data_IF_682027912686
#
_entry.id   IF_682027912686
#
_cell.length_a   1.000
_cell.length_b   1.000
_cell.length_c   1.000
_cell.angle_alpha   90.00
_cell.angle_beta   90.00
_cell.angle_gamma   90.00
#
_symmetry.space_group_name_H-M   'P 1'
#
loop_
_entity.id
_entity.type
_entity.pdbx_description
1 polymer ?
#
# COMPACT_ATOMS: atom_id res chain seq x y z
N UNK A 1 2.72 0.66 -21.53
CA UNK A 1 1.46 1.14 -20.72
C UNK A 1 1.34 0.65 -19.31
N UNK A 2 1.78 1.42 -18.45
CA UNK A 2 1.52 1.05 -16.92
C UNK A 2 0.21 1.45 -16.83
N UNK A 3 -0.73 0.43 -16.42
CA UNK A 3 -1.79 0.79 -15.81
C UNK A 3 -1.52 1.14 -14.08
N UNK A 4 -1.84 1.92 -13.95
CA UNK A 4 -1.65 2.25 -12.35
C UNK A 4 -2.72 1.91 -11.74
N UNK A 5 -3.30 0.49 -11.50
CA UNK A 5 -4.55 1.18 -9.85
C UNK A 5 -3.41 0.78 -9.19
N UNK A 6 -3.27 2.27 -8.79
CA UNK A 6 -2.89 2.54 -7.02
C UNK A 6 -3.82 2.93 -6.27
N UNK A 7 -3.80 2.14 -5.38
CA UNK A 7 -4.65 1.46 -4.40
C UNK A 7 -4.28 2.12 -3.54
N UNK A 8 -4.17 3.48 -2.86
CA UNK A 8 -3.88 4.10 -2.01
C UNK A 8 -4.62 3.95 -0.53
N UNK A 9 -4.43 3.04 0.05
CA UNK A 9 -4.79 3.08 1.44
C UNK A 9 -4.19 3.64 2.48
N UNK A 10 -3.99 5.19 2.54
CA UNK A 10 -3.67 6.01 3.28
C UNK A 10 -4.33 5.21 4.42
N UNK A 11 -3.32 4.84 5.61
CA UNK A 11 -3.69 5.04 7.15
C UNK A 11 -3.50 6.13 7.51
N UNK A 12 -4.19 7.77 7.31
CA UNK A 12 -4.39 8.33 8.13
C UNK A 12 -4.84 7.70 9.50
N UNK A 13 -4.00 7.45 10.20
CA UNK A 13 -4.45 7.92 11.60
C UNK A 13 -5.02 9.31 12.22
N UNK A 14 -6.04 10.08 11.25
CA UNK A 14 -6.51 11.16 11.39
C UNK A 14 -7.50 11.38 12.34
N UNK A 15 -7.29 11.18 13.88
CA UNK A 15 -8.07 11.48 14.54
C UNK A 15 -9.29 12.68 14.13
N UNK A 16 -10.43 12.18 14.02
CA UNK A 16 -11.50 13.45 13.47
C UNK A 16 -11.15 14.49 12.36
N UNK A 17 -11.58 13.49 11.09
CA UNK A 17 -12.04 14.44 10.25
C UNK A 17 -13.43 14.40 10.55
N UNK A 18 -14.22 15.67 10.88
CA UNK A 18 -15.36 15.96 10.52
C UNK A 18 -15.58 15.46 8.85
N UNK A 19 -16.20 14.18 8.45
CA UNK A 19 -16.61 13.95 7.15
C UNK A 19 -17.00 14.98 5.92
N UNK A 20 -16.43 15.24 5.53
CA UNK A 20 -17.21 16.23 4.37
C UNK A 20 -16.99 15.16 3.29
N UNK A 21 -18.88 14.77 3.13
CA UNK A 21 -19.13 14.02 2.13
C UNK A 21 -18.44 14.28 0.93
N UNK A 22 -16.92 13.69 0.68
CA UNK A 22 -16.89 13.33 -0.90
C UNK A 22 -17.87 12.74 -1.70
N UNK A 23 -18.02 13.08 -3.07
CA UNK A 23 -18.84 12.99 -3.86
C UNK A 23 -18.64 11.31 -4.32
N UNK A 24 -20.57 11.17 -4.20
CA UNK A 24 -20.13 9.67 -4.92
C UNK A 24 -19.16 9.05 -6.25
N UNK A 25 -18.68 9.44 -6.57
CA UNK A 25 -17.44 9.24 -7.31
C UNK A 25 -16.32 8.17 -6.80
N UNK A 26 -15.74 8.89 -5.53
CA UNK A 26 -15.14 8.68 -4.89
C UNK A 26 -15.20 7.19 -4.04
N UNK A 27 -16.52 6.95 -4.10
CA UNK A 27 -17.06 5.81 -2.94
C UNK A 27 -17.21 4.93 -3.97
N UNK A 28 -17.30 5.16 -5.24
CA UNK A 28 -17.19 3.87 -6.51
C UNK A 28 -15.50 3.66 -6.76
N UNK A 29 -14.88 3.91 -7.39
CA UNK A 29 -13.97 4.25 -6.86
C UNK A 29 -13.17 3.12 -5.95
N UNK A 30 -12.90 3.54 -4.85
CA UNK A 30 -12.63 2.99 -3.38
C UNK A 30 -13.18 1.77 -3.50
N UNK A 31 -14.66 1.31 -3.52
CA UNK A 31 -15.37 0.01 -3.99
C UNK A 31 -14.75 -1.05 -4.66
N UNK A 32 -14.12 -0.49 -6.00
CA UNK A 32 -13.54 -1.23 -6.95
C UNK A 32 -12.64 -1.98 -6.40
N UNK A 33 -11.61 -0.86 -5.92
CA UNK A 33 -10.10 -1.12 -5.16
C UNK A 33 -10.36 -2.14 -4.57
N UNK A 34 -11.14 -2.01 -3.34
CA UNK A 34 -11.08 -2.72 -2.38
C UNK A 34 -11.41 -4.36 -2.59
N UNK A 35 -12.60 -4.40 -3.63
CA UNK A 35 -12.58 -5.44 -4.20
C UNK A 35 -11.57 -6.28 -4.82
N UNK A 36 -11.01 -5.69 -5.56
CA UNK A 36 -9.80 -6.47 -6.44
C UNK A 36 -8.95 -6.51 -5.38
N UNK A 37 -8.57 -5.90 -4.34
CA UNK A 37 -7.45 -6.30 -3.19
C UNK A 37 -8.10 -7.47 -2.77
N UNK A 38 -9.43 -7.44 -2.11
CA UNK A 38 -10.64 -8.82 -1.51
C UNK A 38 -10.32 -10.15 -2.33
N UNK A 39 -10.51 -9.65 -3.62
CA UNK A 39 -10.36 -11.09 -4.83
C UNK A 39 -9.05 -11.35 -4.73
N UNK A 40 -7.70 -10.51 -4.66
CA UNK A 40 -6.79 -11.11 -5.14
C UNK A 40 -6.16 -11.96 -3.73
N UNK A 41 -5.99 -11.11 -2.43
CA UNK A 41 -6.46 -12.20 -1.59
C UNK A 41 -6.74 -13.25 -1.15
N UNK A 42 -8.25 -13.59 -1.32
CA UNK A 42 -9.28 -14.58 -1.66
C UNK A 42 -8.55 -15.99 -2.59
N UNK A 43 -8.15 -15.63 -3.81
CA UNK A 43 -7.00 -16.50 -4.14
C UNK A 43 -6.12 -17.02 -4.22
N UNK A 44 -5.02 -16.11 -3.17
CA UNK A 44 -3.92 -16.44 -2.66
C UNK A 44 -2.72 -15.88 -3.17
N UNK A 45 -3.58 -14.88 -4.39
CA UNK A 45 -2.32 -14.08 -5.29
C UNK A 45 -1.32 -13.18 -4.75
N UNK A 46 -2.12 -12.46 -3.37
CA UNK A 46 -1.22 -11.37 -2.63
C UNK A 46 -1.18 -11.76 -1.43
N UNK A 47 0.08 -11.98 -0.33
CA UNK A 47 0.33 -11.53 0.64
C UNK A 47 -0.87 -10.74 1.63
N UNK A 48 -1.37 -11.32 2.67
CA UNK A 48 -1.88 -10.63 3.75
C UNK A 48 -0.97 -9.24 3.97
N UNK A 49 -1.54 -7.89 4.56
CA UNK A 49 -0.77 -6.53 4.54
C UNK A 49 -0.31 -6.73 5.87
N UNK A 50 -0.84 -7.20 6.50
CA UNK A 50 -0.26 -7.21 8.18
C UNK A 50 1.37 -8.02 7.55
N UNK A 51 1.67 -8.78 7.01
CA UNK A 51 2.67 -9.87 6.64
C UNK A 51 3.76 -8.61 6.00
N UNK A 52 3.27 -8.11 4.98
CA UNK A 52 3.68 -6.93 4.40
C UNK A 52 4.64 -6.16 4.83
N UNK A 53 3.45 -5.35 5.71
CA UNK A 53 4.22 -4.46 6.64
C UNK A 53 4.72 -4.77 7.66
N UNK A 54 4.97 -6.24 8.33
CA UNK A 54 5.84 -6.41 9.38
C UNK A 54 7.51 -6.92 8.33
N UNK A 55 7.26 -7.38 6.98
CA UNK A 55 8.40 -7.31 6.31
C UNK A 55 9.47 -6.28 5.77
N UNK A 56 8.28 -4.90 5.74
CA UNK A 56 8.60 -3.65 5.37
C UNK A 56 9.62 -2.41 6.19
N UNK A 57 8.83 -3.48 7.97
CA UNK A 57 9.65 -2.43 8.88
C UNK A 57 10.33 -3.64 9.23
N UNK A 58 11.10 -4.39 8.72
CA UNK A 58 11.94 -5.56 9.27
C UNK A 58 13.46 -4.55 8.52
N UNK A 59 13.00 -3.86 7.08
CA UNK A 59 14.32 -3.60 6.36
C UNK A 59 14.03 -2.05 6.77
N UNK A 60 13.04 -1.26 7.10
CA UNK A 60 12.99 -0.03 7.34
C UNK A 60 12.28 0.05 8.63
N UNK A 61 13.07 0.22 9.35
CA UNK A 61 12.13 0.26 11.10
C UNK A 61 11.80 2.22 11.11
N UNK A 62 10.34 2.11 11.44
CA UNK A 62 9.91 3.62 11.79
C UNK A 62 7.99 3.37 11.46
N UNK A 63 7.70 4.48 11.08
CA UNK A 63 6.08 4.60 11.20
C UNK A 63 5.61 4.75 9.55
N UNK A 64 4.73 3.27 9.35
CA UNK A 64 3.84 3.52 8.11
C UNK A 64 3.13 4.56 8.08
N UNK A 65 2.92 5.19 7.08
CA UNK A 65 2.33 6.40 6.30
C UNK A 65 1.99 6.30 5.11
N UNK A 66 2.40 5.46 4.68
CA UNK A 66 1.07 5.10 3.01
C UNK A 66 1.94 3.86 2.42
N UNK A 67 0.63 3.51 2.09
CA UNK A 67 0.81 2.17 1.78
C UNK A 67 -0.24 1.93 0.09
N UNK A 68 0.45 1.71 -0.88
CA UNK A 68 -0.21 1.47 -2.13
C UNK A 68 0.00 0.12 -2.89
N UNK A 69 -0.93 -0.12 -3.43
CA UNK A 69 -1.02 -1.85 -4.13
C UNK A 69 -1.02 -1.05 -5.96
N UNK A 70 -0.05 -1.77 -6.22
CA UNK A 70 0.33 -1.31 -8.11
C UNK A 70 0.58 -2.64 -8.93
N UNK A 71 -0.20 -1.88 -9.82
CA UNK A 71 0.14 -3.58 -10.73
C UNK A 71 0.90 -2.89 -11.81
N UNK A 72 2.58 -3.78 -11.75
CA UNK A 72 2.84 -3.47 -12.78
C UNK A 72 3.22 -4.79 -13.54
N UNK A 73 4.24 -4.66 -14.56
CA UNK A 73 4.62 -6.19 -15.59
C UNK A 73 4.66 -6.82 -15.41
N UNK A 74 6.03 -6.94 -13.84
CA UNK A 74 6.12 -8.11 -12.88
C UNK A 74 5.16 -8.71 -11.86
N UNK A 75 3.80 -8.13 -11.90
CA UNK A 75 2.91 -8.69 -10.71
C UNK A 75 2.23 -7.37 -10.00
N UNK A 76 1.95 -7.87 -8.84
CA UNK A 76 1.35 -6.82 -8.05
C UNK A 76 2.65 -6.56 -7.15
N UNK A 77 2.66 -5.15 -6.71
CA UNK A 77 3.62 -4.77 -5.66
C UNK A 77 3.07 -3.87 -4.96
N UNK A 78 3.35 -4.07 -3.41
CA UNK A 78 3.10 -3.35 -2.58
C UNK A 78 4.17 -2.20 -2.86
N UNK A 79 3.94 -0.60 -2.91
CA UNK A 79 4.85 0.25 -2.21
C UNK A 79 4.40 1.11 -0.70
N UNK A 80 5.53 0.85 0.14
CA UNK A 80 5.18 1.20 1.50
C UNK A 80 6.30 1.97 1.82
N UNK A 81 5.66 3.71 1.90
CA UNK A 81 6.25 4.76 2.78
C UNK A 81 6.50 4.40 4.50
N UNK A 82 7.74 4.89 4.92
CA UNK A 82 8.23 4.56 6.36
C UNK A 82 8.78 5.65 6.27
N UNK A 83 8.42 6.72 7.25
CA UNK A 83 8.81 7.64 8.43
C UNK A 83 9.85 6.93 9.47
N UNK A 84 11.03 6.76 9.20
CA UNK A 84 12.15 6.96 10.11
C UNK A 84 12.25 7.77 11.18
N UNK A 85 13.08 7.36 12.21
CA UNK A 85 13.10 8.12 13.82
C UNK A 85 13.83 9.56 13.56
N UNK A 86 14.70 9.35 12.03
CA UNK A 86 15.34 10.71 11.66
C UNK A 86 14.93 12.09 10.84
N UNK A 87 13.67 11.40 10.81
CA UNK A 87 12.99 12.57 9.91
C UNK A 87 12.72 12.17 8.36
N UNK A 88 13.46 11.41 7.93
CA UNK A 88 13.47 10.69 6.47
C UNK A 88 11.88 9.81 5.89
N UNK A 89 11.53 10.05 5.05
CA UNK A 89 10.75 9.00 4.22
C UNK A 89 11.56 8.13 3.24
N UNK A 90 11.51 7.11 3.16
CA UNK A 90 12.02 5.95 2.51
C UNK A 90 10.55 5.04 2.42
N UNK A 91 11.01 4.48 0.94
CA UNK A 91 9.88 3.80 0.02
C UNK A 91 10.34 2.04 0.21
N UNK A 92 9.42 1.61 0.29
CA UNK A 92 9.63 0.20 0.19
C UNK A 92 9.06 -0.88 -0.99
N UNK A 93 9.68 -1.67 -1.98
CA UNK A 93 8.42 -1.89 -2.88
C UNK A 93 8.85 -3.72 -2.71
N UNK A 94 7.83 -3.85 -2.68
CA UNK A 94 7.37 -5.55 -1.83
C UNK A 94 7.00 -6.38 -3.39
N UNK A 95 7.25 -7.35 -3.78
CA UNK A 95 6.59 -8.03 -4.17
C UNK A 95 5.13 -8.67 -3.24
N UNK A 96 3.72 -8.40 -3.92
CA UNK A 96 2.45 -8.55 -3.37
C UNK A 96 2.55 -10.10 -2.98
N UNK A 97 3.26 -10.72 -4.03
CA UNK A 97 2.87 -12.20 -3.90
C UNK A 97 3.76 -13.11 -3.10
N UNK A 98 5.07 -12.90 -2.99
CA UNK A 98 6.36 -13.97 -2.62
C UNK A 98 6.57 -13.06 -0.90
N UNK A 99 6.84 -11.59 -0.66
CA UNK A 99 7.18 -10.70 0.27
C UNK A 99 8.24 -10.49 -0.30
N UNK A 100 9.51 -10.85 -1.21
CA UNK A 100 10.13 -10.36 -1.77
C UNK A 100 10.54 -8.89 -1.54
N UNK A 101 11.46 -8.24 -0.95
CA UNK A 101 11.75 -6.95 -1.45
C UNK A 101 12.61 -6.68 -2.51
N UNK A 102 11.78 -5.48 -3.25
CA UNK A 102 12.13 -5.09 -5.05
C UNK A 102 13.35 -4.12 -4.86
N UNK A 103 12.72 -3.39 -4.39
CA UNK A 103 13.98 -1.90 -3.67
C UNK A 103 13.47 -0.80 -2.96
N UNK A 104 14.88 -0.39 -2.26
CA UNK A 104 14.41 0.70 -1.31
C UNK A 104 14.73 1.73 -1.17
N UNK A 105 14.25 2.56 -1.58
CA UNK A 105 14.97 4.07 -2.20
C UNK A 105 14.06 5.13 -1.11
N UNK A 106 15.44 6.46 -0.91
CA UNK A 106 14.66 7.79 -0.30
C UNK A 106 13.85 8.23 -1.13
N UNK A 107 12.37 8.41 -0.35
CA UNK A 107 11.26 8.89 -0.90
C UNK A 107 11.51 10.70 -1.64
#
# INVERSE_FOLDING_TARGET
MKSRLAVALILLLSTLSLGVSTGLADKKDRKKEHTVVREALQRGEVLPLVKILAIANQQVPGDVIEVELEEEKIGLIYEIKILTGNGRVREVKIDARTGNVIKIEDD
#
